data_IF_592013500358
#
_entry.id   IF_592013500358
#
_cell.length_a   1.000
_cell.length_b   1.000
_cell.length_c   1.000
_cell.angle_alpha   90.00
_cell.angle_beta   90.00
_cell.angle_gamma   90.00
#
_symmetry.space_group_name_H-M   'P 1'
#
loop_
_entity.id
_entity.type
_entity.pdbx_description
1 polymer ?
#
# COMPACT_ATOMS: atom_id res chain seq x y z
N UNK A 1 -21.67 -42.92 -15.81
CA UNK A 1 -21.27 -41.60 -15.24
C UNK A 1 -19.50 -40.97 -14.94
N UNK A 2 -18.72 -41.73 -15.42
CA UNK A 2 -17.44 -41.15 -15.08
C UNK A 2 -16.98 -40.42 -16.94
N UNK A 3 -17.41 -40.75 -17.73
CA UNK A 3 -17.46 -39.56 -19.05
C UNK A 3 -17.37 -37.99 -18.83
N UNK A 4 -18.66 -37.92 -18.02
CA UNK A 4 -18.65 -35.92 -17.36
C UNK A 4 -17.66 -35.49 -17.04
N UNK A 5 -17.04 -36.27 -15.97
CA UNK A 5 -16.07 -35.20 -15.55
C UNK A 5 -14.80 -35.05 -15.86
N UNK A 6 -14.50 -35.94 -16.69
CA UNK A 6 -12.77 -35.66 -17.94
C UNK A 6 -13.26 -34.63 -19.26
N UNK A 7 -15.11 -34.73 -19.69
CA UNK A 7 -15.08 -33.84 -20.33
C UNK A 7 -15.27 -32.60 -19.92
N UNK A 8 -15.87 -31.62 -18.61
CA UNK A 8 -16.06 -30.79 -18.10
C UNK A 8 -14.52 -30.47 -17.70
N UNK A 9 -13.55 -31.06 -17.45
CA UNK A 9 -11.97 -30.61 -17.46
C UNK A 9 -11.18 -30.37 -18.68
N UNK A 10 -11.91 -30.95 -19.80
CA UNK A 10 -11.64 -30.86 -21.05
C UNK A 10 -11.98 -29.27 -21.65
N UNK A 11 -13.08 -28.91 -21.19
CA UNK A 11 -13.94 -27.79 -21.54
C UNK A 11 -13.33 -26.95 -20.73
N UNK A 12 -12.55 -26.74 -19.51
CA UNK A 12 -12.18 -25.94 -18.47
C UNK A 12 -10.73 -25.79 -18.95
N UNK A 13 -10.20 -26.79 -19.50
CA UNK A 13 -8.72 -26.42 -20.05
C UNK A 13 -8.97 -25.36 -21.32
N UNK A 14 -9.99 -26.07 -22.40
CA UNK A 14 -10.22 -24.84 -23.26
C UNK A 14 -10.36 -23.39 -23.06
N UNK A 15 -11.15 -23.46 -21.87
CA UNK A 15 -11.72 -22.44 -21.50
C UNK A 15 -10.27 -21.32 -20.76
N UNK A 16 -9.71 -21.95 -19.92
CA UNK A 16 -8.57 -21.28 -19.30
C UNK A 16 -7.03 -20.86 -19.99
N UNK A 17 -6.76 -21.91 -21.14
CA UNK A 17 -5.90 -21.75 -22.60
C UNK A 17 -6.55 -20.77 -23.67
N UNK A 18 -7.65 -20.83 -24.01
CA UNK A 18 -8.42 -19.41 -24.47
C UNK A 18 -8.19 -18.19 -24.29
N UNK A 19 -8.60 -17.83 -22.91
CA UNK A 19 -8.08 -16.91 -22.12
C UNK A 19 -7.04 -15.85 -22.16
N UNK A 20 -6.21 -16.52 -22.56
CA UNK A 20 -4.80 -16.39 -23.10
C UNK A 20 -4.03 -15.22 -22.17
N UNK A 21 -3.55 -14.18 -22.30
CA UNK A 21 -3.03 -13.14 -21.57
C UNK A 21 -3.62 -12.68 -20.39
N UNK A 22 -5.45 -12.54 -20.74
CA UNK A 22 -6.74 -12.11 -19.77
C UNK A 22 -7.02 -13.43 -18.62
N UNK A 23 -6.19 -14.58 -18.53
CA UNK A 23 -6.49 -15.76 -17.81
C UNK A 23 -5.84 -15.26 -16.42
N UNK A 24 -6.95 -15.10 -15.36
CA UNK A 24 -6.42 -14.78 -13.92
C UNK A 24 -5.49 -15.69 -13.63
N UNK A 25 -4.25 -15.77 -12.61
CA UNK A 25 -3.30 -16.48 -12.32
C UNK A 25 -4.34 -17.85 -10.91
N UNK A 26 -5.38 -17.23 -10.38
CA UNK A 26 -6.24 -17.73 -9.91
C UNK A 26 -7.11 -19.13 -10.63
N UNK A 27 -7.38 -18.66 -12.13
CA UNK A 27 -7.71 -19.95 -13.16
C UNK A 27 -6.75 -20.81 -12.88
N UNK A 28 -5.42 -20.56 -13.45
CA UNK A 28 -4.48 -21.48 -13.88
C UNK A 28 -4.41 -22.31 -12.58
N UNK A 29 -4.18 -21.88 -11.27
CA UNK A 29 -4.13 -22.56 -9.83
C UNK A 29 -5.32 -23.58 -10.01
N UNK A 30 -6.71 -22.75 -9.94
CA UNK A 30 -7.68 -23.77 -10.15
C UNK A 30 -8.06 -25.31 -10.76
N UNK A 31 -7.05 -24.64 -12.26
CA UNK A 31 -7.32 -25.50 -12.93
C UNK A 31 -6.57 -26.90 -12.82
N UNK A 32 -4.93 -26.39 -12.33
CA UNK A 32 -4.05 -27.57 -11.59
C UNK A 32 -4.93 -28.77 -10.51
N UNK A 33 -5.93 -27.97 -9.22
CA UNK A 33 -6.33 -28.39 -8.22
C UNK A 33 -7.65 -29.41 -8.61
N UNK A 34 -8.13 -28.95 -10.01
CA UNK A 34 -9.53 -29.77 -10.57
C UNK A 34 -8.96 -30.87 -11.19
N UNK A 35 -7.56 -30.48 -12.19
CA UNK A 35 -7.10 -31.77 -12.73
C UNK A 35 -6.41 -32.75 -11.75
N UNK A 36 -6.15 -32.48 -10.85
CA UNK A 36 -5.34 -33.14 -9.79
C UNK A 36 -6.71 -34.19 -8.84
N UNK A 37 -7.86 -33.22 -8.63
CA UNK A 37 -8.56 -34.04 -7.70
C UNK A 37 -9.72 -34.90 -8.70
N UNK A 38 -9.81 -34.39 -10.24
CA UNK A 38 -10.23 -35.71 -11.08
C UNK A 38 -9.49 -36.43 -11.34
N UNK A 39 -7.92 -36.64 -11.38
CA UNK A 39 -7.38 -37.63 -11.40
C UNK A 39 -7.10 -38.91 -9.95
N UNK A 40 -7.31 -38.05 -9.14
CA UNK A 40 -7.57 -38.79 -7.48
C UNK A 40 -8.88 -39.40 -7.22
N UNK A 41 -10.27 -39.01 -7.44
CA UNK A 41 -10.98 -39.06 -7.28
C UNK A 41 -12.10 -39.67 -8.15
N UNK A 42 -11.89 -39.25 -9.34
CA UNK A 42 -12.81 -39.37 -10.99
C UNK A 42 -12.66 -40.86 -11.39
N UNK A 43 -12.22 -41.72 -11.20
CA UNK A 43 -11.46 -42.53 -11.77
C UNK A 43 -10.55 -42.73 -12.53
N UNK A 44 -10.48 -44.12 -13.59
CA UNK A 44 -9.25 -44.30 -14.58
C UNK A 44 -10.47 -43.21 -15.56
N UNK A 45 -9.26 -42.47 -16.68
CA UNK A 45 -9.53 -41.55 -17.39
C UNK A 45 -10.15 -42.50 -18.69
N UNK A 46 -10.95 -41.99 -19.41
CA UNK A 46 -11.55 -42.42 -20.38
C UNK A 46 -10.63 -42.83 -21.68
N UNK A 47 -9.48 -42.16 -21.95
CA UNK A 47 -8.66 -42.18 -23.11
C UNK A 47 -7.11 -42.42 -22.26
N UNK A 48 -6.20 -42.82 -23.28
CA UNK A 48 -5.11 -43.21 -22.82
C UNK A 48 -4.33 -42.07 -22.00
N UNK A 49 -3.98 -41.54 -20.66
CA UNK A 49 -3.68 -41.22 -20.92
C UNK A 49 -1.99 -40.71 -21.52
N UNK A 50 -1.47 -39.83 -22.24
CA UNK A 50 -0.10 -39.53 -22.56
C UNK A 50 0.42 -40.18 -21.45
N UNK A 51 1.25 -41.27 -22.10
CA UNK A 51 2.79 -42.55 -21.45
C UNK A 51 4.04 -41.73 -22.46
N UNK A 52 5.08 -41.53 -22.07
CA UNK A 52 6.34 -41.37 -22.88
C UNK A 52 6.67 -42.67 -23.35
N UNK A 53 6.66 -43.94 -22.77
CA UNK A 53 6.52 -45.04 -23.47
C UNK A 53 5.60 -45.86 -24.35
N UNK A 54 5.04 -45.47 -24.41
CA UNK A 54 3.95 -45.64 -25.03
C UNK A 54 4.11 -45.16 -26.56
N UNK A 55 3.63 -46.52 -27.25
CA UNK A 55 3.99 -47.02 -29.01
C UNK A 55 3.45 -45.62 -29.68
N UNK A 56 3.12 -44.60 -29.21
CA UNK A 56 2.90 -43.61 -29.47
C UNK A 56 3.63 -42.17 -30.24
N UNK A 57 4.22 -42.41 -31.66
CA UNK A 57 5.13 -41.53 -32.02
C UNK A 57 4.40 -39.98 -32.34
N UNK A 58 3.38 -40.02 -31.55
CA UNK A 58 2.38 -38.73 -31.81
C UNK A 58 3.00 -37.40 -30.62
N UNK A 59 3.23 -36.62 -31.00
CA UNK A 59 3.44 -35.49 -29.89
C UNK A 59 1.93 -35.15 -29.16
N UNK A 60 1.99 -35.22 -27.26
CA UNK A 60 0.94 -34.39 -26.78
C UNK A 60 -0.02 -33.62 -27.38
N UNK A 61 -1.24 -33.83 -27.51
CA UNK A 61 -1.77 -32.29 -27.76
C UNK A 61 -2.43 -31.54 -26.46
N UNK A 62 -2.77 -30.63 -26.42
CA UNK A 62 -2.81 -29.44 -25.57
C UNK A 62 -3.27 -30.34 -24.11
N UNK A 63 -4.76 -30.48 -24.21
CA UNK A 63 -5.16 -31.23 -23.30
C UNK A 63 -4.78 -32.27 -23.11
N UNK A 64 -3.88 -33.24 -23.36
CA UNK A 64 -3.09 -34.69 -22.87
C UNK A 64 -2.41 -34.27 -22.20
N UNK A 65 -1.27 -32.92 -22.37
CA UNK A 65 -0.25 -32.39 -21.93
C UNK A 65 -0.65 -31.68 -20.49
N UNK A 66 -1.59 -30.62 -20.67
CA UNK A 66 -2.33 -30.28 -19.60
C UNK A 66 -2.25 -31.52 -18.31
N UNK A 67 -2.98 -32.29 -18.58
CA UNK A 67 -3.14 -33.40 -18.01
C UNK A 67 -2.13 -33.96 -17.15
N UNK A 68 -1.50 -34.22 -17.96
CA UNK A 68 -0.14 -34.65 -17.83
C UNK A 68 0.84 -34.27 -16.80
N UNK A 69 0.81 -32.92 -17.14
CA UNK A 69 1.45 -31.74 -16.13
C UNK A 69 0.79 -31.63 -14.93
N UNK A 70 -0.19 -31.93 -14.56
CA UNK A 70 -1.17 -31.92 -13.14
C UNK A 70 -1.51 -33.48 -12.84
N UNK A 71 -0.77 -34.71 -13.70
CA UNK A 71 -1.03 -35.87 -13.28
C UNK A 71 -0.24 -36.23 -11.43
N UNK A 72 -0.38 -36.92 -11.06
CA UNK A 72 -0.03 -37.17 -9.33
C UNK A 72 1.14 -37.92 -9.83
N UNK A 73 1.42 -38.37 -10.77
CA UNK A 73 3.11 -39.39 -11.15
C UNK A 73 4.03 -38.36 -11.55
N UNK A 74 5.09 -38.17 -10.96
CA UNK A 74 6.14 -37.41 -11.01
C UNK A 74 7.10 -37.39 -12.52
N UNK A 75 7.03 -38.89 -12.64
CA UNK A 75 7.65 -39.24 -13.72
C UNK A 75 7.07 -38.40 -15.18
N UNK A 76 5.69 -39.07 -14.75
CA UNK A 76 4.67 -38.52 -15.80
C UNK A 76 4.78 -36.70 -16.37
N UNK A 77 4.74 -36.11 -14.58
CA UNK A 77 5.09 -34.39 -14.91
C UNK A 77 6.48 -33.86 -15.16
N UNK A 78 7.42 -35.05 -15.26
CA UNK A 78 8.58 -34.43 -15.62
C UNK A 78 8.97 -34.56 -16.86
N UNK A 79 8.09 -35.58 -17.52
CA UNK A 79 8.65 -36.55 -18.96
C UNK A 79 7.55 -34.96 -20.15
N UNK A 80 6.49 -35.18 -19.44
CA UNK A 80 5.05 -34.22 -19.84
C UNK A 80 5.81 -32.59 -20.08
N UNK A 81 6.86 -32.50 -19.23
CA UNK A 81 7.68 -30.93 -19.25
C UNK A 81 8.97 -30.98 -20.42
N UNK A 82 9.34 -32.09 -21.15
CA UNK A 82 10.08 -32.41 -22.00
C UNK A 82 9.07 -31.12 -23.91
N UNK A 83 8.02 -31.43 -23.85
CA UNK A 83 7.15 -30.54 -24.57
C UNK A 83 6.26 -29.62 -24.66
N UNK A 84 6.35 -28.59 -22.80
CA UNK A 84 5.84 -27.80 -22.68
C UNK A 84 5.97 -26.32 -23.03
N UNK A 85 7.84 -26.93 -23.35
CA UNK A 85 8.13 -25.41 -23.99
C UNK A 85 7.45 -25.14 -25.40
N UNK A 86 7.63 -26.15 -26.32
CA UNK A 86 6.56 -26.16 -27.49
C UNK A 86 5.59 -25.74 -27.34
N UNK A 87 4.81 -25.79 -26.16
CA UNK A 87 3.52 -25.44 -26.06
C UNK A 87 3.54 -23.93 -25.24
N UNK A 88 3.23 -22.77 -25.66
CA UNK A 88 3.73 -21.35 -25.20
C UNK A 88 2.31 -21.06 -23.75
N UNK A 89 0.98 -21.60 -24.29
CA UNK A 89 -0.14 -21.88 -24.18
C UNK A 89 -0.34 -22.47 -22.70
N UNK A 90 0.58 -23.40 -22.43
CA UNK A 90 0.57 -23.98 -21.09
C UNK A 90 2.16 -23.48 -20.13
N UNK A 91 2.33 -22.60 -20.40
CA UNK A 91 3.68 -22.23 -19.52
C UNK A 91 2.89 -21.54 -18.64
N UNK A 92 1.86 -21.15 -17.94
CA UNK A 92 1.66 -20.97 -16.81
C UNK A 92 1.38 -22.07 -15.35
N UNK A 93 1.19 -23.53 -16.50
CA UNK A 93 1.47 -24.84 -15.11
C UNK A 93 2.69 -25.04 -15.08
N UNK A 94 3.89 -24.54 -16.47
CA UNK A 94 4.91 -25.05 -16.10
C UNK A 94 5.91 -24.32 -14.94
N UNK A 95 5.15 -22.56 -14.45
CA UNK A 95 5.30 -22.10 -13.89
C UNK A 95 4.69 -22.51 -12.19
N UNK A 96 3.58 -23.26 -12.65
CA UNK A 96 3.14 -23.84 -10.92
C UNK A 96 4.25 -24.76 -10.82
N UNK A 97 4.70 -25.78 -11.57
CA UNK A 97 5.59 -26.72 -11.54
C UNK A 97 6.86 -26.54 -11.28
N UNK A 98 7.56 -24.92 -11.38
CA UNK A 98 8.36 -24.81 -10.47
C UNK A 98 8.82 -25.04 -9.14
N UNK A 99 7.21 -24.94 -8.23
CA UNK A 99 7.43 -25.35 -7.26
C UNK A 99 6.78 -26.76 -6.24
N UNK A 100 7.38 -27.48 -7.68
CA UNK A 100 6.19 -29.12 -7.29
C UNK A 100 6.97 -29.87 -6.35
N UNK A 101 6.58 -30.94 -5.41
CA UNK A 101 7.48 -31.26 -4.18
C UNK A 101 8.13 -32.20 -5.21
N UNK A 102 8.47 -32.64 -6.19
CA UNK A 102 9.51 -33.57 -6.72
C UNK A 102 10.42 -32.71 -7.30
N UNK A 103 11.99 -33.15 -6.72
CA UNK A 103 13.18 -32.65 -7.28
C UNK A 103 13.21 -32.40 -8.62
N UNK A 104 13.35 -33.95 -9.16
CA UNK A 104 12.93 -33.52 -11.18
C UNK A 104 12.10 -32.77 -11.58
N UNK A 105 11.13 -32.99 -11.21
CA UNK A 105 9.99 -32.41 -12.08
C UNK A 105 9.94 -30.79 -11.89
N UNK A 106 10.65 -29.84 -10.58
CA UNK A 106 10.90 -29.12 -10.41
C UNK A 106 12.12 -28.39 -10.67
N UNK A 107 13.04 -29.11 -11.02
CA UNK A 107 14.53 -28.39 -11.50
C UNK A 107 14.02 -28.68 -13.24
N UNK A 108 13.51 -29.04 -13.82
CA UNK A 108 13.38 -29.69 -15.01
C UNK A 108 12.22 -28.06 -15.30
N UNK A 109 11.19 -28.12 -14.50
CA UNK A 109 10.15 -26.96 -14.92
C UNK A 109 11.13 -25.88 -14.81
N UNK A 110 11.97 -25.05 -14.11
CA UNK A 110 12.64 -24.56 -13.86
C UNK A 110 13.64 -23.86 -15.10
N UNK A 111 14.17 -25.02 -15.53
CA UNK A 111 15.11 -25.13 -16.97
C UNK A 111 14.36 -24.51 -18.32
N UNK A 112 12.99 -25.43 -18.10
CA UNK A 112 12.09 -24.92 -19.74
C UNK A 112 11.52 -23.49 -19.23
N UNK A 113 11.41 -23.03 -17.88
CA UNK A 113 11.00 -21.31 -17.70
C UNK A 113 12.04 -20.38 -18.38
N UNK A 114 13.65 -21.10 -17.72
CA UNK A 114 14.59 -20.01 -17.93
C UNK A 114 15.17 -20.32 -19.47
N UNK A 115 14.52 -21.49 -20.13
CA UNK A 115 14.80 -20.88 -21.43
C UNK A 115 13.47 -20.14 -22.43
N UNK A 116 12.58 -20.49 -21.85
CA UNK A 116 11.43 -19.18 -22.58
C UNK A 116 11.63 -17.88 -22.45
N UNK A 117 12.09 -17.60 -20.93
CA UNK A 117 12.02 -16.40 -20.51
C UNK A 117 13.64 -15.63 -21.19
N UNK A 118 14.69 -16.55 -21.57
CA UNK A 118 16.03 -16.01 -21.50
C UNK A 118 16.61 -16.66 -23.00
N UNK A 119 15.80 -17.76 -23.42
CA UNK A 119 16.42 -18.12 -24.79
C UNK A 119 16.80 -16.76 -25.83
N UNK A 120 17.45 -17.19 -26.68
CA UNK A 120 17.80 -16.95 -27.80
C UNK A 120 16.63 -16.28 -28.77
N UNK A 121 15.41 -16.57 -28.49
CA UNK A 121 14.29 -16.38 -29.51
C UNK A 121 13.45 -16.76 -28.53
N UNK A 122 13.79 -15.97 -27.41
CA UNK A 122 12.29 -15.51 -26.54
C UNK A 122 12.09 -14.48 -26.63
N UNK A 123 10.58 -14.17 -26.92
CA UNK A 123 9.33 -13.03 -26.43
C UNK A 123 9.22 -12.56 -25.10
N UNK A 124 10.01 -12.20 -24.50
CA UNK A 124 9.84 -12.27 -23.08
C UNK A 124 8.91 -10.93 -22.62
N UNK A 125 8.43 -10.10 -23.46
CA UNK A 125 7.60 -8.96 -23.19
C UNK A 125 6.24 -9.76 -23.75
N UNK A 126 5.78 -10.52 -24.86
CA UNK A 126 4.59 -11.33 -25.06
C UNK A 126 4.24 -12.64 -24.26
N UNK A 127 5.82 -12.97 -23.13
CA UNK A 127 5.10 -13.92 -22.37
C UNK A 127 5.13 -13.90 -21.10
N UNK A 128 5.71 -12.76 -20.94
CA UNK A 128 5.81 -11.78 -19.26
C UNK A 128 4.58 -11.69 -19.22
N UNK A 129 3.13 -10.81 -19.48
CA UNK A 129 2.06 -10.47 -19.40
C UNK A 129 1.34 -11.92 -18.48
N UNK A 130 1.42 -12.75 -19.54
CA UNK A 130 1.05 -13.97 -18.80
C UNK A 130 1.21 -14.97 -17.80
N UNK A 131 2.72 -14.37 -17.66
CA UNK A 131 3.50 -15.83 -16.52
C UNK A 131 3.80 -14.96 -15.35
N UNK A 132 4.01 -13.58 -15.30
CA UNK A 132 3.97 -12.96 -14.25
C UNK A 132 3.28 -12.63 -13.00
N UNK A 133 1.96 -13.19 -13.23
CA UNK A 133 0.68 -13.34 -12.38
C UNK A 133 0.47 -14.50 -11.48
N UNK A 134 0.53 -15.53 -12.37
CA UNK A 134 1.20 -16.91 -12.09
C UNK A 134 2.45 -17.18 -10.97
N UNK A 135 3.51 -16.36 -11.72
CA UNK A 135 5.23 -16.89 -10.62
C UNK A 135 4.45 -16.07 -9.33
N UNK A 136 4.03 -14.61 -9.34
CA UNK A 136 3.68 -13.87 -8.31
C UNK A 136 2.68 -14.71 -7.07
N UNK A 137 1.63 -15.21 -7.31
CA UNK A 137 0.84 -16.02 -7.16
C UNK A 137 1.32 -17.46 -6.38
N UNK A 138 2.27 -18.19 -7.28
CA UNK A 138 2.85 -19.20 -6.16
C UNK A 138 3.93 -19.57 -5.76
N UNK A 139 4.76 -17.75 -5.50
CA UNK A 139 6.03 -17.84 -5.29
C UNK A 139 5.77 -17.62 -3.37
N UNK A 140 4.76 -18.18 -3.13
CA UNK A 140 4.12 -18.21 -1.60
C UNK A 140 4.38 -19.58 -1.20
N UNK A 141 4.54 -20.30 -2.08
CA UNK A 141 4.80 -22.07 -2.17
C UNK A 141 6.25 -22.14 -1.25
N UNK A 142 6.01 -23.46 -0.89
CA UNK A 142 7.74 -23.68 -0.42
C UNK A 142 8.80 -23.81 -1.14
N UNK A 143 8.30 -24.07 -2.91
CA UNK A 143 9.78 -24.16 -3.14
C UNK A 143 9.42 -23.18 -4.66
N UNK A 144 8.60 -22.18 -4.40
CA UNK A 144 8.32 -21.43 -5.34
C UNK A 144 9.42 -19.79 -5.28
N UNK A 145 10.14 -19.17 -4.63
CA UNK A 145 11.13 -18.35 -5.15
C UNK A 145 12.16 -18.48 -6.02
N UNK A 146 12.24 -19.75 -6.49
CA UNK A 146 13.39 -19.60 -8.07
C UNK A 146 12.26 -19.32 -9.33
N UNK A 147 11.05 -19.14 -9.31
CA UNK A 147 10.66 -18.95 -10.39
C UNK A 147 10.71 -16.99 -10.09
N UNK A 148 10.20 -16.61 -9.14
CA UNK A 148 10.39 -15.50 -9.01
C UNK A 148 11.90 -14.51 -8.91
N UNK A 149 12.51 -14.86 -8.29
CA UNK A 149 14.22 -14.92 -8.42
C UNK A 149 14.79 -14.63 -10.17
N UNK A 150 13.72 -15.33 -11.01
CA UNK A 150 14.31 -15.47 -12.39
C UNK A 150 13.17 -14.52 -13.15
N UNK A 151 11.90 -14.33 -13.00
CA UNK A 151 11.22 -13.26 -13.53
C UNK A 151 11.85 -11.59 -12.88
N UNK A 152 12.27 -11.62 -11.78
CA UNK A 152 12.77 -10.55 -11.40
C UNK A 152 14.57 -10.32 -12.01
N UNK A 153 14.71 -11.16 -12.20
CA UNK A 153 15.96 -11.06 -13.01
C UNK A 153 16.27 -10.79 -14.38
N UNK A 154 15.29 -11.65 -15.19
CA UNK A 154 14.31 -11.23 -16.73
C UNK A 154 14.24 -10.04 -16.48
N UNK A 155 13.22 -9.07 -15.57
CA UNK A 155 13.02 -7.96 -15.57
C UNK A 155 14.32 -6.86 -15.20
N UNK A 156 15.05 -6.96 -14.47
CA UNK A 156 15.98 -6.40 -14.01
C UNK A 156 17.39 -6.31 -15.14
N UNK A 157 17.68 -7.44 -16.17
CA UNK A 157 18.42 -7.69 -16.91
C UNK A 157 18.25 -7.49 -18.37
N UNK A 158 16.87 -7.41 -18.56
CA UNK A 158 16.29 -7.90 -19.61
C UNK A 158 16.11 -6.36 -20.75
N UNK A 159 15.23 -6.65 -21.45
CA UNK A 159 14.82 -5.23 -22.37
C UNK A 159 13.93 -4.58 -21.48
N UNK A 160 13.78 -3.11 -21.90
CA UNK A 160 12.67 -2.07 -20.72
C UNK A 160 11.35 -2.37 -21.15
N UNK A 161 10.96 -3.00 -22.43
CA UNK A 161 9.83 -3.33 -22.89
C UNK A 161 8.88 -4.57 -22.32
N UNK A 162 9.20 -5.42 -21.05
CA UNK A 162 9.03 -6.24 -20.50
C UNK A 162 8.72 -5.69 -19.46
N UNK A 163 9.21 -4.15 -18.89
CA UNK A 163 9.16 -3.70 -17.44
C UNK A 163 7.76 -2.55 -17.58
N UNK A 164 7.78 -2.23 -18.81
CA UNK A 164 7.27 -1.34 -19.42
C UNK A 164 5.51 -2.23 -19.46
N UNK A 165 5.29 -3.30 -20.70
CA UNK A 165 4.42 -4.02 -20.42
C UNK A 165 3.72 -4.55 -19.08
N UNK A 166 4.35 -4.77 -18.17
CA UNK A 166 3.80 -5.15 -16.79
C UNK A 166 3.96 -3.89 -15.76
N UNK A 167 3.87 -2.62 -16.12
CA UNK A 167 3.43 -1.57 -15.43
C UNK A 167 1.61 -1.34 -15.67
N UNK A 168 1.31 -2.00 -16.73
CA UNK A 168 0.42 -1.49 -17.07
C UNK A 168 -0.25 -2.98 -17.15
N UNK A 169 0.08 -3.96 -15.93
CA UNK A 169 -0.72 -5.35 -15.82
C UNK A 169 -2.02 -5.37 -15.05
N UNK A 170 -2.79 -5.26 -15.20
CA UNK A 170 -3.76 -5.56 -14.20
C UNK A 170 -4.01 -6.05 -12.72
N UNK A 171 -2.97 -7.02 -12.68
CA UNK A 171 -2.83 -7.85 -11.40
C UNK A 171 -1.44 -6.61 -10.49
N UNK A 172 -1.98 -6.38 -9.39
CA UNK A 172 -1.54 -5.01 -8.69
C UNK A 172 -0.60 -5.44 -7.98
N UNK A 173 0.46 -6.37 -7.95
CA UNK A 173 1.48 -7.41 -7.40
C UNK A 173 2.03 -7.32 -8.32
N UNK A 174 2.10 -7.79 -9.66
CA UNK A 174 2.68 -7.51 -11.19
C UNK A 174 3.19 -6.16 -11.55
N UNK A 175 1.97 -4.93 -11.22
CA UNK A 175 2.24 -3.39 -11.29
C UNK A 175 3.27 -3.12 -10.43
N UNK A 176 3.48 -3.63 -9.00
CA UNK A 176 4.05 -3.24 -8.49
C UNK A 176 5.69 -3.58 -8.22
N UNK A 177 5.69 -4.66 -8.50
CA UNK A 177 7.49 -5.77 -8.93
C UNK A 177 7.70 -4.66 -10.19
N UNK A 178 6.75 -4.20 -10.87
CA UNK A 178 7.33 -3.51 -12.32
C UNK A 178 7.86 -2.29 -11.83
N UNK A 179 7.08 -1.46 -11.25
CA UNK A 179 7.41 -0.14 -10.91
C UNK A 179 8.42 -0.21 -9.98
N UNK A 180 8.43 -0.96 -9.24
CA UNK A 180 9.84 -0.80 -8.30
C UNK A 180 11.26 -1.29 -9.19
N UNK A 181 10.94 -2.02 -9.79
CA UNK A 181 12.20 -2.70 -10.98
C UNK A 181 12.30 -1.29 -12.07
N UNK A 182 11.26 -0.75 -12.22
CA UNK A 182 11.55 0.80 -13.48
C UNK A 182 12.32 1.58 -12.58
N UNK A 183 11.69 2.09 -11.47
CA UNK A 183 12.55 3.01 -10.42
C UNK A 183 14.01 2.47 -10.23
N UNK A 184 14.36 1.43 -9.76
CA UNK A 184 15.45 0.83 -9.53
C UNK A 184 16.20 0.72 -10.49
N UNK A 185 16.00 0.72 -11.72
CA UNK A 185 16.60 1.25 -13.09
C UNK A 185 16.50 2.08 -13.54
N UNK A 186 16.05 2.89 -13.47
CA UNK A 186 16.30 4.19 -13.63
C UNK A 186 15.26 4.76 -15.45
N UNK A 187 14.35 3.82 -15.26
CA UNK A 187 14.11 3.73 -16.43
C UNK A 187 12.81 4.59 -16.87
N UNK A 188 12.39 5.45 -15.55
CA UNK A 188 11.37 6.36 -15.48
C UNK A 188 11.81 7.86 -15.33
N UNK A 189 11.28 8.85 -16.19
CA UNK A 189 12.28 10.52 -15.77
C UNK A 189 11.29 10.88 -14.29
N UNK A 190 11.80 11.75 -13.87
CA UNK A 190 11.20 12.31 -12.95
C UNK A 190 10.24 13.12 -13.41
N UNK A 191 9.53 13.17 -14.58
CA UNK A 191 8.20 13.87 -15.18
C UNK A 191 7.20 12.64 -14.96
N UNK A 192 7.66 11.17 -15.14
CA UNK A 192 7.08 10.12 -15.37
C UNK A 192 6.77 9.94 -13.64
N UNK A 193 7.55 10.03 -13.04
CA UNK A 193 7.88 9.33 -11.76
C UNK A 193 6.76 10.34 -10.78
N UNK A 194 6.48 12.21 -11.25
CA UNK A 194 5.83 12.48 -10.66
C UNK A 194 4.00 12.54 -11.15
N UNK A 195 4.46 12.44 -12.09
CA UNK A 195 2.79 12.11 -12.90
C UNK A 195 2.34 10.77 -12.02
N UNK A 196 3.17 9.32 -12.13
CA UNK A 196 2.61 7.95 -11.96
C UNK A 196 2.18 8.30 -9.87
N UNK A 197 3.02 9.53 -9.51
CA UNK A 197 2.82 9.60 -7.92
C UNK A 197 1.70 10.07 -7.68
N UNK A 198 0.94 11.19 -8.48
CA UNK A 198 -0.32 11.86 -8.54
C UNK A 198 -1.34 11.40 -8.88
N UNK A 199 -1.57 10.43 -10.21
CA UNK A 199 -2.13 9.43 -10.91
C UNK A 199 -3.86 9.21 -9.96
N UNK A 200 -4.86 9.35 -10.14
CA UNK A 200 -5.96 9.95 -9.37
C UNK A 200 -6.79 8.34 -10.27
N UNK A 201 -6.17 7.96 -11.18
CA UNK A 201 -6.99 6.81 -12.34
C UNK A 201 -6.55 5.28 -11.48
N UNK A 202 -7.54 4.21 -10.91
CA UNK A 202 -6.55 3.30 -10.65
C UNK A 202 -5.74 3.47 -9.08
N UNK A 203 -6.03 4.51 -8.13
CA UNK A 203 -4.92 4.75 -7.49
C UNK A 203 -4.14 3.25 -6.89
N UNK A 204 -2.59 2.97 -6.72
CA UNK A 204 -2.10 2.36 -6.15
C UNK A 204 -1.25 2.94 -5.17
N UNK A 205 -1.64 2.99 -3.71
CA UNK A 205 -0.55 3.86 -2.68
C UNK A 205 0.41 3.28 -2.94
N UNK A 206 1.36 2.29 -2.80
CA UNK A 206 2.09 1.30 -2.33
C UNK A 206 3.28 1.86 -4.16
N UNK A 207 2.52 2.27 -4.89
CA UNK A 207 3.34 2.63 -6.31
C UNK A 207 3.00 4.29 -6.76
N UNK A 208 2.51 4.57 -5.71
CA UNK A 208 2.63 6.21 -5.77
C UNK A 208 3.55 6.93 -4.84
N UNK A 209 3.69 6.04 -3.57
CA UNK A 209 4.58 6.15 -2.51
C UNK A 209 5.84 6.00 -3.03
N UNK A 210 6.24 4.69 -3.73
CA UNK A 210 7.60 5.15 -4.49
C UNK A 210 7.86 5.63 -5.32
N UNK A 211 6.99 6.39 -6.46
CA UNK A 211 7.11 7.14 -7.28
C UNK A 211 7.50 8.76 -6.74
N UNK A 212 6.89 8.59 -5.49
CA UNK A 212 7.09 10.17 -4.44
C UNK A 212 8.60 10.43 -4.16
N UNK A 213 8.95 9.27 -3.51
CA UNK A 213 10.22 8.66 -2.63
C UNK A 213 11.80 8.86 -3.86
N UNK A 214 10.74 8.24 -5.02
CA UNK A 214 11.92 8.21 -6.41
C UNK A 214 12.18 9.72 -6.72
N UNK A 215 11.08 10.82 -7.14
CA UNK A 215 10.97 11.99 -6.73
C UNK A 215 11.64 13.00 -6.02
N UNK A 216 11.52 12.67 -4.91
CA UNK A 216 12.30 13.43 -3.78
C UNK A 216 14.20 13.22 -3.51
N UNK A 217 14.76 11.36 -3.91
CA UNK A 217 15.68 10.98 -4.34
C UNK A 217 16.31 11.86 -5.13
N UNK A 218 15.76 12.48 -6.48
CA UNK A 218 16.60 12.85 -7.74
C UNK A 218 16.56 14.19 -7.36
N UNK A 219 15.48 15.10 -6.49
CA UNK A 219 15.90 16.32 -6.08
C UNK A 219 17.08 16.64 -5.28
N UNK A 220 18.14 17.75 -6.08
CA UNK A 220 19.53 17.85 -5.22
C UNK A 220 19.44 19.46 -5.43
N UNK A 221 20.55 19.91 -4.98
CA UNK A 221 20.69 21.66 -4.11
C UNK A 221 20.41 22.07 -5.07
N UNK A 222 21.23 21.86 -6.56
CA UNK A 222 22.03 22.84 -7.46
C UNK A 222 20.59 23.06 -8.89
N UNK A 223 19.82 21.89 -8.54
CA UNK A 223 18.45 21.55 -9.51
C UNK A 223 17.38 22.75 -9.79
N UNK A 224 18.11 23.77 -9.60
CA UNK A 224 17.33 25.54 -10.34
C UNK A 224 15.91 25.10 -11.17
N UNK A 225 16.25 24.17 -12.20
CA UNK A 225 15.39 23.72 -13.09
C UNK A 225 14.86 22.71 -13.46
N UNK A 226 15.56 21.30 -13.19
CA UNK A 226 15.25 20.40 -13.47
C UNK A 226 14.11 19.26 -12.68
N UNK A 227 14.83 20.09 -11.16
CA UNK A 227 13.80 19.29 -9.84
C UNK A 227 11.88 19.87 -9.86
N UNK A 228 12.26 21.43 -10.52
CA UNK A 228 11.14 22.63 -10.18
C UNK A 228 9.62 22.16 -10.80
N UNK A 229 9.61 21.38 -11.59
CA UNK A 229 8.35 20.89 -12.57
C UNK A 229 7.65 19.41 -11.29
N UNK A 230 8.54 18.42 -11.54
CA UNK A 230 7.96 17.47 -10.76
C UNK A 230 7.41 17.93 -9.19
N UNK A 231 8.25 18.20 -8.43
CA UNK A 231 8.10 18.72 -7.29
C UNK A 231 6.99 19.56 -7.25
N UNK A 232 6.70 20.43 -8.09
CA UNK A 232 5.25 21.57 -7.97
C UNK A 232 4.06 20.50 -8.71
N UNK A 233 4.40 19.47 -8.88
CA UNK A 233 3.55 18.33 -8.92
C UNK A 233 2.89 17.93 -7.83
N UNK A 234 3.87 17.55 -7.48
CA UNK A 234 3.61 16.62 -5.74
C UNK A 234 2.91 17.62 -5.00
N UNK A 235 3.32 19.24 -4.96
CA UNK A 235 2.86 19.89 -4.36
C UNK A 235 1.52 20.14 -4.00
N UNK A 236 0.80 20.47 -5.27
CA UNK A 236 -0.25 20.44 -6.51
C UNK A 236 -1.15 19.09 -6.31
N UNK A 237 -0.85 17.53 -5.43
CA UNK A 237 -1.48 16.79 -5.17
C UNK A 237 -2.77 16.73 -4.62
N UNK A 238 -4.04 15.63 -5.08
CA UNK A 238 -5.20 15.77 -3.92
C UNK A 238 -4.59 14.96 -3.28
N UNK A 239 -4.18 14.44 -2.79
CA UNK A 239 -4.05 13.51 -1.61
C UNK A 239 -2.50 14.34 -0.90
N UNK A 240 -2.80 14.55 0.59
CA UNK A 240 -2.12 15.11 1.59
C UNK A 240 -0.85 14.50 1.84
N UNK A 241 -1.02 12.91 1.41
CA UNK A 241 0.68 12.79 2.07
C UNK A 241 1.76 12.73 1.37
N UNK A 242 0.53 12.64 -0.79
CA UNK A 242 2.12 13.42 -1.23
C UNK A 242 2.22 14.97 -1.80
N UNK A 243 1.30 15.87 -1.23
CA UNK A 243 1.85 17.26 -0.86
C UNK A 243 3.07 17.28 0.15
N UNK A 244 2.49 16.33 1.48
CA UNK A 244 3.70 16.34 2.60
C UNK A 244 4.88 16.23 1.94
N UNK A 245 5.51 14.84 1.06
CA UNK A 245 5.99 14.59 0.80
C UNK A 245 6.59 15.76 -0.15
N UNK A 246 6.15 16.36 -1.06
CA UNK A 246 6.46 17.30 -1.85
C UNK A 246 6.91 18.46 -1.18
N UNK A 247 6.12 19.03 0.14
CA UNK A 247 6.52 20.21 1.06
C UNK A 247 7.92 20.06 1.65
N UNK A 248 8.41 18.73 2.10
CA UNK A 248 9.38 17.68 2.26
C UNK A 248 10.70 18.26 1.56
N UNK A 249 10.54 17.73 0.52
CA UNK A 249 10.91 17.88 -0.77
C UNK A 249 11.90 19.68 -1.02
N UNK A 250 10.96 20.32 -0.96
CA UNK A 250 11.65 21.86 -0.99
C UNK A 250 12.71 22.28 -0.19
N UNK A 251 12.58 21.77 1.04
CA UNK A 251 13.33 21.33 2.42
C UNK A 251 15.56 21.52 1.11
N UNK A 252 15.37 20.39 0.21
CA UNK A 252 15.99 19.53 -0.52
C UNK A 252 16.82 20.13 -1.58
N UNK A 253 15.60 20.68 -2.26
CA UNK A 253 15.56 21.47 -3.11
C UNK A 253 16.52 23.36 -3.17
N UNK A 254 16.65 23.29 -1.83
CA UNK A 254 17.01 24.82 -1.18
C UNK A 254 15.66 25.88 -1.72
N UNK A 255 14.87 25.42 -1.27
CA UNK A 255 13.29 26.02 -1.34
C UNK A 255 12.61 26.38 -0.35
N UNK A 256 12.93 26.36 0.78
CA UNK A 256 12.04 25.96 2.16
C UNK A 256 11.24 26.66 2.34
N UNK A 257 11.34 28.20 1.85
CA UNK A 257 10.55 29.78 1.93
C UNK A 257 9.30 29.37 1.12
N UNK A 258 8.93 28.31 0.10
CA UNK A 258 8.42 28.07 -0.06
C UNK A 258 7.09 27.23 0.29
N UNK A 259 7.77 26.59 1.59
CA UNK A 259 6.60 26.10 2.56
C UNK A 259 5.94 26.45 3.02
N UNK A 260 5.69 27.89 3.62
CA UNK A 260 5.24 28.65 4.08
C UNK A 260 3.42 28.62 3.75
N UNK A 261 3.05 28.64 2.86
CA UNK A 261 2.07 28.33 2.10
C UNK A 261 1.08 27.40 2.53
N UNK A 262 2.00 26.25 2.92
CA UNK A 262 1.54 24.90 3.67
C UNK A 262 1.33 24.70 4.79
N UNK A 263 1.70 25.96 5.31
CA UNK A 263 1.27 25.76 7.39
C UNK A 263 -0.45 26.18 7.00
N UNK A 264 -0.99 26.20 6.20
CA UNK A 264 -2.41 26.52 6.11
C UNK A 264 -3.17 25.09 5.04
N UNK A 265 -2.67 23.92 5.12
CA UNK A 265 -3.26 22.64 4.05
C UNK A 265 -4.14 22.18 5.15
N UNK A 266 -4.97 22.09 4.33
CA UNK A 266 -5.96 21.09 4.97
C UNK A 266 -6.30 19.96 5.66
N UNK A 267 -4.69 19.28 5.25
CA UNK A 267 -4.03 18.34 6.32
C UNK A 267 -3.17 18.50 7.22
N UNK A 268 -3.31 17.96 7.81
CA UNK A 268 -2.88 18.26 9.51
C UNK A 268 -0.95 17.63 9.01
N UNK A 269 -0.80 16.64 8.61
CA UNK A 269 0.66 16.18 7.84
C UNK A 269 1.34 17.13 7.32
N UNK A 270 0.45 17.85 6.57
CA UNK A 270 1.36 18.62 4.97
C UNK A 270 1.72 20.23 6.34
N UNK A 271 0.74 20.46 6.78
CA UNK A 271 1.05 21.69 7.66
C UNK A 271 1.88 21.35 8.95
N UNK A 272 2.43 19.98 9.38
CA UNK A 272 3.12 19.47 10.14
C UNK A 272 4.64 19.11 9.25
N UNK A 273 4.41 19.22 8.09
CA UNK A 273 5.73 19.07 7.43
C UNK A 273 6.30 20.57 7.24
N UNK A 274 5.25 21.10 6.77
CA UNK A 274 5.56 22.55 6.57
C UNK A 274 6.32 23.33 7.77
N UNK A 275 5.98 23.49 8.81
CA UNK A 275 6.45 24.04 10.12
C UNK A 275 8.01 23.25 10.24
N UNK A 276 7.90 21.62 10.24
CA UNK A 276 9.29 21.00 10.11
C UNK A 276 10.30 21.49 9.37
N UNK A 277 10.15 21.77 7.78
CA UNK A 277 11.14 22.51 6.99
C UNK A 277 10.99 23.45 7.24
N UNK A 278 10.17 24.83 7.47
CA UNK A 278 10.86 26.16 8.00
C UNK A 278 11.10 26.42 9.21
N UNK A 279 11.51 25.87 10.19
CA UNK A 279 12.09 25.48 11.31
C UNK A 279 13.42 25.20 10.99
N UNK A 280 13.57 23.85 9.69
CA UNK A 280 15.56 23.61 9.60
C UNK A 280 16.25 25.03 8.74
N UNK A 281 15.45 25.99 8.41
CA UNK A 281 15.98 27.28 7.89
C UNK A 281 15.66 28.45 9.14
N UNK A 282 15.64 28.29 10.58
CA UNK A 282 15.65 29.37 11.39
C UNK A 282 14.26 30.10 11.66
N UNK A 283 13.11 29.86 10.21
CA UNK A 283 11.98 30.29 10.66
C UNK A 283 10.90 29.70 11.50
N UNK A 284 10.46 30.40 12.54
CA UNK A 284 9.20 30.21 13.51
C UNK A 284 8.20 29.83 13.09
N UNK A 285 7.22 29.15 13.41
CA UNK A 285 5.82 29.00 12.43
C UNK A 285 4.77 29.65 13.38
N UNK A 286 4.78 29.50 14.50
CA UNK A 286 4.13 29.91 15.28
C UNK A 286 3.63 31.57 15.38
N UNK A 287 4.42 32.65 14.94
CA UNK A 287 4.46 33.65 14.91
C UNK A 287 3.76 33.65 13.06
N UNK A 288 3.76 33.17 12.57
CA UNK A 288 3.25 33.27 11.06
C UNK A 288 1.91 33.19 11.36
N UNK A 289 1.80 31.80 12.37
CA UNK A 289 0.33 31.38 12.68
C UNK A 289 -0.81 32.44 13.22
N UNK A 290 -0.30 33.05 13.98
CA UNK A 290 -0.58 34.58 15.35
C UNK A 290 -0.85 35.86 13.90
N UNK A 291 0.11 36.02 13.13
CA UNK A 291 0.30 36.89 12.00
C UNK A 291 -1.31 36.69 11.05
N UNK A 292 -1.34 35.19 10.81
CA UNK A 292 -2.37 34.83 10.06
C UNK A 292 -3.92 34.93 10.34
N UNK A 293 -3.72 34.57 11.50
CA UNK A 293 -4.67 34.93 12.91
C UNK A 293 -5.59 35.97 12.88
N UNK A 294 -4.73 37.17 12.94
CA UNK A 294 -4.88 38.67 13.06
C UNK A 294 -5.09 39.65 11.42
N UNK A 295 -5.06 38.39 10.24
CA UNK A 295 -5.24 39.68 8.95
C UNK A 295 -7.02 39.57 8.88
N UNK A 296 -7.86 39.31 9.63
CA UNK A 296 -9.15 39.88 9.29
C UNK A 296 -9.42 38.95 7.97
N UNK A 297 -10.15 39.37 7.33
CA UNK A 297 -10.71 38.71 5.72
C UNK A 297 -9.72 38.04 4.96
N UNK A 298 -8.45 38.27 5.16
CA UNK A 298 -7.37 37.59 4.41
C UNK A 298 -7.14 36.51 5.09
N UNK A 299 -7.57 35.79 6.33
CA UNK A 299 -7.02 35.05 7.16
C UNK A 299 -7.39 33.05 6.56
N UNK A 300 -5.89 32.67 6.16
CA UNK A 300 -6.66 31.32 5.47
C UNK A 300 -7.61 30.36 6.21
N UNK A 301 -8.31 29.75 6.18
CA UNK A 301 -9.15 28.58 6.64
C UNK A 301 -8.78 27.72 7.64
N UNK A 302 -7.41 27.48 7.61
CA UNK A 302 -6.97 26.63 8.43
C UNK A 302 -6.17 26.94 9.36
N UNK A 303 -5.90 28.41 9.26
CA UNK A 303 -4.84 29.10 9.84
C UNK A 303 -5.49 28.86 12.03
N UNK A 304 -6.34 28.41 12.33
CA UNK A 304 -7.16 28.53 12.92
C UNK A 304 -6.47 27.40 14.27
N UNK A 305 -6.68 26.22 13.43
CA UNK A 305 -6.19 24.73 13.30
C UNK A 305 -4.36 24.77 13.33
N UNK A 306 -3.83 25.61 12.51
CA UNK A 306 -2.48 25.03 12.77
C UNK A 306 -2.04 26.68 13.77
N UNK A 307 -2.65 27.15 14.50
CA UNK A 307 -2.06 27.68 15.54
C UNK A 307 -2.34 27.20 16.90
N UNK A 308 -3.56 26.47 16.60
CA UNK A 308 -3.07 25.17 17.84
C UNK A 308 -2.42 24.34 18.11
N UNK A 309 -2.07 23.80 16.90
CA UNK A 309 -1.33 22.85 16.65
C UNK A 309 0.48 23.01 16.95
N UNK A 310 0.82 24.28 17.62
CA UNK A 310 2.00 24.92 17.74
C UNK A 310 1.92 25.71 18.88
N UNK A 311 0.70 26.62 19.06
CA UNK A 311 0.28 27.24 20.15
C UNK A 311 0.95 27.06 21.68
N UNK A 312 -0.19 27.93 22.41
CA UNK A 312 -0.29 27.91 24.07
C UNK A 312 -2.04 27.93 24.29
N UNK A 313 -2.53 27.08 25.40
CA UNK A 313 -3.59 27.39 25.81
C UNK A 313 -3.58 28.56 26.39
N UNK A 314 -2.89 29.16 27.12
CA UNK A 314 -2.95 30.32 27.58
C UNK A 314 -3.31 31.56 26.87
N UNK A 315 -2.71 32.01 25.68
CA UNK A 315 -2.35 32.95 25.05
C UNK A 315 -3.16 32.54 23.50
N UNK A 316 -3.48 31.33 22.96
CA UNK A 316 -3.96 31.01 21.61
C UNK A 316 -5.56 30.76 21.88
N UNK A 317 -5.86 29.83 22.78
CA UNK A 317 -7.78 29.68 23.20
C UNK A 317 -8.11 31.07 23.15
N UNK A 318 -8.15 32.04 23.82
CA UNK A 318 -8.59 32.80 23.83
C UNK A 318 -9.49 33.16 22.26
N UNK A 319 -8.02 33.60 21.39
CA UNK A 319 -8.38 33.87 19.89
C UNK A 319 -9.22 32.76 18.78
N UNK A 320 -8.88 31.01 19.62
CA UNK A 320 -9.88 30.43 18.69
C UNK A 320 -11.33 30.56 19.25
N UNK A 321 -11.26 30.95 20.29
CA UNK A 321 -12.90 31.12 20.70
C UNK A 321 -13.55 32.05 20.39
N UNK A 322 -12.90 33.21 20.13
CA UNK A 322 -13.37 34.50 18.80
C UNK A 322 -13.96 33.55 17.74
N UNK A 323 -13.17 32.79 16.83
CA UNK A 323 -13.46 32.12 15.41
C UNK A 323 -14.53 31.40 15.37
N UNK A 324 -14.82 30.89 16.76
CA UNK A 324 -15.89 29.76 17.14
C UNK A 324 -17.45 30.75 16.10
N UNK A 325 -17.30 32.32 16.71
CA UNK A 325 -18.35 32.52 15.64
C UNK A 325 -18.07 33.38 14.70
N UNK A 326 -17.09 33.38 13.74
CA UNK A 326 -16.78 33.75 11.79
C UNK A 326 -17.74 33.30 11.09
N UNK A 327 -17.80 33.94 10.21
CA UNK A 327 -19.06 33.77 8.94
C UNK A 327 -18.65 32.77 8.62
N UNK A 328 -17.40 32.06 8.15
CA UNK A 328 -17.10 31.15 7.18
C UNK A 328 -17.05 29.90 8.16
N UNK A 329 -17.91 29.03 7.47
CA UNK A 329 -17.98 27.48 7.88
C UNK A 329 -16.67 27.01 8.19
N UNK A 330 -15.88 27.17 7.66
CA UNK A 330 -14.50 26.63 7.50
C UNK A 330 -13.82 26.91 9.14
N UNK A 331 -14.11 28.21 8.82
CA UNK A 331 -12.99 28.94 9.85
C UNK A 331 -13.83 27.99 11.70
N UNK A 332 -14.90 28.38 11.73
CA UNK A 332 -15.91 27.75 13.12
C UNK A 332 -15.31 26.45 13.10
N UNK A 333 -15.69 25.68 12.12
CA UNK A 333 -14.98 24.29 12.03
C UNK A 333 -13.52 24.36 12.65
N UNK A 334 -12.72 24.57 12.00
CA UNK A 334 -11.66 24.95 12.49
C UNK A 334 -10.87 25.48 13.42
N UNK A 335 -11.84 26.60 14.46
CA UNK A 335 -11.16 27.18 15.95
C UNK A 335 -12.19 25.73 16.59
N UNK A 336 -13.10 24.99 16.56
CA UNK A 336 -13.65 24.01 17.38
C UNK A 336 -12.40 23.41 17.56
N UNK A 337 -11.51 22.65 16.09
CA UNK A 337 -10.71 21.65 16.14
C UNK A 337 -9.77 21.87 17.43
N UNK A 338 -9.19 23.00 16.64
CA UNK A 338 -8.18 23.86 17.73
C UNK A 338 -8.35 24.13 18.90
N UNK A 339 -9.31 24.15 19.51
CA UNK A 339 -9.66 24.45 20.80
C UNK A 339 -9.68 22.94 21.56
N UNK A 340 -9.62 21.85 20.76
CA UNK A 340 -9.83 20.61 21.05
C UNK A 340 -8.19 19.80 20.96
N UNK A 341 -7.37 20.58 20.46
CA UNK A 341 -5.85 19.96 20.05
C UNK A 341 -5.35 21.00 21.55
N UNK A 342 -5.82 22.57 22.00
CA UNK A 342 -5.02 22.92 23.03
C UNK A 342 -5.98 22.30 23.98
N UNK A 343 -6.47 21.65 24.32
CA UNK A 343 -7.39 20.93 25.31
C UNK A 343 -8.13 22.12 26.15
N UNK A 344 -8.77 23.32 25.45
CA UNK A 344 -9.46 24.49 25.84
C UNK A 344 -10.76 24.07 25.27
N UNK A 345 -11.50 22.84 25.54
CA UNK A 345 -12.84 22.88 25.41
C UNK A 345 -13.54 23.29 26.45
N UNK A 346 -14.82 24.16 26.36
CA UNK A 346 -15.70 24.42 27.76
C UNK A 346 -16.71 24.05 26.87
N UNK A 347 -17.52 22.87 27.44
CA UNK A 347 -18.57 22.40 26.30
C UNK A 347 -19.82 23.38 26.89
N UNK A 348 -20.04 23.64 27.78
CA UNK A 348 -21.42 24.41 27.61
C UNK A 348 -21.36 26.00 26.68
N UNK A 349 -20.20 26.50 26.39
CA UNK A 349 -20.07 27.23 25.21
C UNK A 349 -19.87 26.80 23.88
N UNK A 350 -19.44 25.37 23.48
CA UNK A 350 -19.45 24.70 22.32
C UNK A 350 -21.00 23.84 22.29
N UNK A 351 -21.92 23.79 22.77
CA UNK A 351 -22.80 22.94 22.56
C UNK A 351 -24.10 23.65 21.79
N UNK A 352 -23.84 24.92 21.35
CA UNK A 352 -24.95 25.69 20.58
C UNK A 352 -24.24 25.69 19.38
N UNK A 353 -23.13 25.19 18.97
CA UNK A 353 -22.52 25.18 17.57
C UNK A 353 -22.99 23.17 16.72
N UNK A 354 -24.06 22.36 18.15
CA UNK A 354 -23.76 21.55 17.33
C UNK A 354 -25.31 21.88 16.61
N UNK A 355 -26.14 22.42 16.68
CA UNK A 355 -27.19 23.25 15.54
C UNK A 355 -26.54 24.15 14.40
N UNK A 356 -25.68 24.36 14.88
CA UNK A 356 -24.60 25.24 13.55
C UNK A 356 -25.55 24.88 12.10
N UNK A 357 -25.81 25.47 10.79
CA UNK A 357 -25.95 25.62 9.77
C UNK A 357 -25.11 24.53 8.81
N UNK A 358 -24.09 24.39 9.47
CA UNK A 358 -22.65 23.97 8.30
C UNK A 358 -22.84 22.25 9.20
N UNK A 359 -23.09 21.11 8.53
CA UNK A 359 -22.32 19.90 8.91
C UNK A 359 -21.33 19.54 9.14
N UNK A 360 -20.20 20.15 8.70
CA UNK A 360 -18.74 20.49 9.18
C UNK A 360 -18.40 20.96 10.57
N UNK A 361 -19.36 22.38 10.88
CA UNK A 361 -18.94 23.14 12.51
C UNK A 361 -19.55 21.20 13.57
N UNK A 362 -21.08 21.48 13.31
CA UNK A 362 -21.81 20.54 14.05
C UNK A 362 -20.67 18.64 14.40
N UNK A 363 -19.94 18.43 12.73
CA UNK A 363 -19.24 17.50 13.43
C UNK A 363 -17.75 17.15 13.74
N UNK A 364 -17.56 18.93 13.62
CA UNK A 364 -16.18 19.12 14.85
C UNK A 364 -16.72 19.17 16.18
N UNK A 365 -17.96 19.49 16.39
CA UNK A 365 -18.01 20.02 18.00
C UNK A 365 -18.68 18.84 18.62
N UNK A 366 -19.62 17.94 17.78
CA UNK A 366 -19.63 16.58 18.54
C UNK A 366 -18.25 15.98 18.64
N UNK A 367 -17.24 15.44 17.91
CA UNK A 367 -15.88 15.27 18.18
C UNK A 367 -15.07 15.68 19.26
N UNK A 368 -15.24 17.44 19.89
CA UNK A 368 -14.87 18.11 20.62
C UNK A 368 -15.64 17.95 21.75
N UNK A 369 -17.30 17.56 22.40
CA UNK A 369 -17.80 17.04 22.94
C UNK A 369 -17.72 15.49 23.75
N UNK A 370 -17.45 14.80 22.77
CA UNK A 370 -17.41 13.53 22.90
C UNK A 370 -16.75 12.91 24.58
N UNK A 371 -15.72 13.73 24.83
CA UNK A 371 -15.70 13.54 26.82
C UNK A 371 -16.45 13.88 27.07
N UNK A 372 -17.74 14.48 27.01
CA UNK A 372 -18.74 14.69 28.19
C UNK A 372 -20.28 14.46 27.80
N UNK A 373 -19.67 13.07 26.76
CA UNK A 373 -21.18 12.95 25.82
C UNK A 373 -22.25 12.03 27.03
N UNK A 374 -21.94 11.45 28.30
CA UNK A 374 -22.53 11.40 29.91
C UNK A 374 -22.75 12.68 29.94
N UNK A 375 -22.61 13.94 30.16
CA UNK A 375 -23.28 15.17 30.53
C UNK A 375 -23.97 15.78 29.79
N UNK A 376 -24.14 15.55 28.13
CA UNK A 376 -24.84 16.52 27.39
C UNK A 376 -25.44 15.07 26.71
N UNK A 377 -26.80 15.12 27.24
CA UNK A 377 -27.52 14.16 26.31
C UNK A 377 -28.00 15.00 24.95
N UNK A 378 -27.01 14.55 23.78
CA UNK A 378 -26.81 15.37 22.17
C UNK A 378 -27.87 13.82 21.68
N UNK A 379 -29.27 13.86 21.03
CA UNK A 379 -29.18 12.98 20.27
C UNK A 379 -28.45 12.96 19.33
N UNK A 380 -27.55 11.56 18.56
CA UNK A 380 -27.12 11.06 17.53
C UNK A 380 -25.39 11.32 18.30
N UNK A 381 -25.05 11.36 19.06
CA UNK A 381 -23.72 10.83 19.89
C UNK A 381 -23.56 9.14 20.24
N UNK A 382 -22.59 9.01 19.40
CA UNK A 382 -22.42 7.58 19.40
C UNK A 382 -22.07 7.23 21.23
N UNK A 383 -22.72 6.70 22.11
CA UNK A 383 -22.45 6.17 23.67
C UNK A 383 -21.31 5.45 23.52
N UNK A 384 -19.50 6.01 24.04
CA UNK A 384 -18.55 5.30 23.94
C UNK A 384 -18.93 3.55 24.57
N UNK A 385 -18.58 2.51 24.19
CA UNK A 385 -19.25 1.34 24.05
C UNK A 385 -18.58 0.99 25.17
N UNK A 386 -18.70 0.53 26.35
CA UNK A 386 -19.02 0.27 27.86
C UNK A 386 -18.05 -1.08 27.45
N UNK A 387 -16.61 -0.89 28.02
CA UNK A 387 -15.74 -1.34 28.56
C UNK A 387 -16.54 -2.52 29.05
N UNK A 388 -17.03 -3.41 28.92
CA UNK A 388 -16.85 -4.71 29.85
C UNK A 388 -15.58 -5.13 31.08
N UNK A 389 -16.31 -5.31 32.46
CA UNK A 389 -15.34 -5.46 33.07
C UNK A 389 -15.00 -6.89 32.59
N UNK A 390 -13.50 -7.17 32.56
CA UNK A 390 -12.52 -7.85 32.24
C UNK A 390 -13.23 -8.82 33.25
N UNK A 391 -13.72 -9.98 33.05
CA UNK A 391 -13.79 -11.16 34.13
C UNK A 391 -12.70 -11.52 35.34
N UNK A 392 -12.93 -11.05 36.62
CA UNK A 392 -11.93 -11.53 37.52
C UNK A 392 -11.64 -12.94 37.29
N UNK A 393 -10.51 -13.20 37.03
CA UNK A 393 -9.94 -14.51 37.43
C UNK A 393 -9.58 -14.71 39.02
N UNK A 394 -9.92 -16.07 39.83
CA UNK A 394 -10.25 -15.67 40.62
C UNK A 394 -9.50 -17.23 41.13
N UNK A 395 -7.71 -16.64 40.85
CA UNK A 395 -6.58 -17.44 41.25
C UNK A 395 -6.45 -17.24 42.88
N UNK A 396 -6.46 -18.65 43.31
CA UNK A 396 -6.52 -19.00 44.36
C UNK A 396 -4.90 -18.61 45.16
N UNK A 397 -5.22 -18.31 46.33
CA UNK A 397 -4.07 -18.03 47.32
C UNK A 397 -3.07 -18.95 47.38
N UNK A 398 -1.78 -18.51 47.83
CA UNK A 398 -0.72 -18.95 48.23
C UNK A 398 0.61 -18.51 48.22
N UNK A 399 1.66 -17.53 48.35
CA UNK A 399 3.09 -17.06 48.94
C UNK A 399 2.79 -16.04 48.85
N UNK A 400 3.60 -15.04 50.35
CA UNK A 400 3.72 -14.00 50.24
C UNK A 400 5.45 -13.38 49.59
N UNK A 401 5.55 -11.78 49.26
CA UNK A 401 6.49 -11.92 48.18
C UNK A 401 7.75 -11.58 49.44
N UNK A 402 8.99 -10.77 49.04
CA UNK A 402 10.28 -9.73 49.62
C UNK A 402 9.62 -8.70 49.43
N UNK A 403 10.07 -7.92 49.78
CA UNK A 403 9.81 -6.25 49.98
C UNK A 403 11.29 -6.03 49.03
N UNK A 404 11.38 -4.91 48.21
CA UNK A 404 11.94 -3.38 48.34
C UNK A 404 11.50 -2.27 47.60
N UNK A 405 11.54 -1.37 48.05
CA UNK A 405 12.24 0.09 47.84
C UNK A 405 11.84 0.49 46.19
N UNK A 406 10.97 1.69 46.27
CA UNK A 406 11.48 2.80 45.15
C UNK A 406 9.98 3.41 44.58
N UNK A 407 9.90 4.61 45.32
CA UNK A 407 9.40 5.73 44.67
C UNK A 407 8.47 5.94 43.47
N UNK A 408 7.60 6.90 43.21
CA UNK A 408 6.58 7.02 42.53
C UNK A 408 6.52 7.34 41.40
N UNK A 409 5.94 6.99 40.29
CA UNK A 409 6.31 7.60 38.53
C UNK A 409 4.92 7.71 38.46
N UNK A 410 4.20 9.27 38.58
CA UNK A 410 3.18 10.06 37.71
C UNK A 410 3.80 9.63 36.33
N UNK A 411 2.08 9.33 35.29
CA UNK A 411 3.10 10.09 34.03
C UNK A 411 1.42 9.39 33.50
N UNK A 412 0.42 9.81 33.18
CA UNK A 412 -0.59 9.89 32.10
C UNK A 412 -0.19 9.90 30.92
N UNK A 413 0.02 9.08 29.79
CA UNK A 413 0.26 9.16 29.17
C UNK A 413 -1.14 8.53 27.99
N UNK A 414 -1.62 9.66 27.02
CA UNK A 414 -2.30 9.52 26.20
C UNK A 414 -2.36 8.58 25.27
N UNK A 415 -3.63 7.73 24.74
CA UNK A 415 -3.41 6.93 23.96
C UNK A 415 -2.97 7.19 21.98
N UNK A 416 -1.96 6.76 21.49
CA UNK A 416 -1.33 7.39 20.31
C UNK A 416 -2.17 6.66 19.07
N UNK A 417 -2.67 7.23 18.14
CA UNK A 417 -3.14 5.86 16.87
C UNK A 417 -1.74 5.88 16.00
N UNK A 418 -1.81 4.34 15.91
CA UNK A 418 -0.51 3.75 15.30
C UNK A 418 -0.01 4.04 14.18
N UNK A 419 -0.88 4.40 12.92
CA UNK A 419 -0.95 4.70 11.43
C UNK A 419 -0.29 5.33 11.05
N UNK A 420 -0.30 6.75 11.97
CA UNK A 420 0.35 7.65 11.21
C UNK A 420 2.03 8.43 11.48
N UNK A 421 2.69 7.40 12.56
CA UNK A 421 4.09 8.02 12.98
C UNK A 421 4.96 7.19 12.09
N UNK A 422 4.10 6.22 11.24
CA UNK A 422 5.07 4.68 11.01
C UNK A 422 5.27 5.48 9.52
N UNK A 423 4.81 6.40 9.27
CA UNK A 423 5.02 7.32 7.65
C UNK A 423 6.04 8.32 7.61
N UNK A 424 5.15 9.37 8.73
CA UNK A 424 6.05 10.35 9.12
C UNK A 424 7.18 9.93 9.51
N UNK A 425 7.83 9.19 10.20
CA UNK A 425 8.82 8.35 10.19
C UNK A 425 10.13 8.31 9.14
N UNK A 426 9.27 7.65 7.77
CA UNK A 426 9.95 7.55 6.38
C UNK A 426 10.22 8.81 5.89
N UNK A 427 9.21 9.37 5.92
CA UNK A 427 9.22 11.23 5.02
C UNK A 427 10.19 12.19 6.01
N UNK A 428 10.43 11.73 6.69
CA UNK A 428 11.97 13.12 7.33
C UNK A 428 12.56 12.35 7.54
N UNK A 429 12.90 11.26 7.25
CA UNK A 429 14.58 10.44 6.73
C UNK A 429 15.27 10.20 8.38
N UNK A 430 14.03 9.98 8.96
CA UNK A 430 14.27 9.40 10.48
C UNK A 430 15.48 7.46 10.45
N UNK A 431 15.86 7.65 10.21
CA UNK A 431 17.07 6.38 10.78
C UNK A 431 17.79 7.01 11.93
N UNK A 432 17.36 6.74 12.82
CA UNK A 432 17.83 7.00 14.22
C UNK A 432 18.22 8.42 14.64
N UNK A 433 17.05 9.54 15.35
CA UNK A 433 17.80 9.91 16.55
C UNK A 433 16.72 10.46 16.82
N UNK A 434 16.31 9.72 17.93
CA UNK A 434 15.76 10.27 19.01
C UNK A 434 16.55 9.80 20.42
N UNK A 435 17.16 10.04 20.65
CA UNK A 435 18.17 10.68 22.03
C UNK A 435 16.84 11.28 23.08
N UNK A 436 16.14 10.95 24.22
CA UNK A 436 15.51 11.52 25.14
C UNK A 436 16.83 12.46 26.03
N UNK A 437 16.34 13.77 26.21
CA UNK A 437 16.84 14.44 27.41
C UNK A 437 16.16 13.62 28.60
N UNK A 438 17.32 13.51 29.33
CA UNK A 438 17.19 13.65 30.69
C UNK A 438 16.27 14.40 31.76
#
# INVERSE_FOLDING_TARGET
>A
MHGSAFDEIRHRIAQVVAGGDGADADAWTALDEEIRSALRYGGPPPAPIWFPDGDGTGRPGVEQLAVALCGPDGRIREAALAYAGDTPALLPLVVIRCADWAGPVRERARAVLRAELSGPDSRPSETLGALAPVVLRVAGRRHGDAARELLVQVLREGPEAGVTALRASRDRRVRRLAHRIAVDRGLLSPAQLAATAVAVADPDVVVQDLCADAVLAAVGADDGTAGGAPLTRLLGARQGWIRAAGVTGLRKAGRAEEAEPFLYDRSALVRACARWVLRQTGTEPLPLYRAACAAGDGMPDHAPTGLAECGDRATDAPVLWEFTGDERPRVRAAAVAGLRVLDAVRPGRLAPLLDDSSPRVVRETRKALRPWADHFPVAGLPRPAAVAPSPRVEGDATTPPPEAGGAPRSGTAAPEAPRARGRMRRMLGFRGVFHRPR
#
